data_IF_866304251434
#
_entry.id   IF_866304251434
#
_cell.length_a   1.000
_cell.length_b   1.000
_cell.length_c   1.000
_cell.angle_alpha   90.00
_cell.angle_beta   90.00
_cell.angle_gamma   90.00
#
_symmetry.space_group_name_H-M   'P 1'
#
loop_
_entity.id
_entity.type
_entity.pdbx_description
1 polymer ?
#
# COMPACT_ATOMS: atom_id res chain seq x y z
N UNK A 1 1.36 -34.75 -14.15
CA UNK A 1 2.07 -34.52 -13.26
C UNK A 1 0.64 -33.93 -12.61
N UNK A 2 0.34 -34.46 -10.80
CA UNK A 2 -0.65 -33.57 -10.26
C UNK A 2 -0.08 -32.50 -9.43
N UNK A 3 -0.15 -31.26 -9.55
CA UNK A 3 -0.28 -30.47 -8.66
C UNK A 3 0.69 -30.89 -7.28
N UNK A 4 1.27 -30.78 -6.66
CA UNK A 4 1.58 -30.97 -5.34
C UNK A 4 -0.01 -30.44 -4.26
N UNK A 5 -0.35 -30.90 -3.43
CA UNK A 5 -1.43 -30.40 -3.03
C UNK A 5 -0.82 -29.94 -1.31
N UNK A 6 -0.63 -28.57 -1.14
CA UNK A 6 -0.47 -28.12 -0.11
C UNK A 6 -1.53 -28.82 1.10
N UNK A 7 -1.25 -29.71 2.11
CA UNK A 7 -1.45 -30.06 3.20
C UNK A 7 -2.54 -28.73 4.20
N UNK A 8 -3.63 -29.40 4.81
CA UNK A 8 -3.68 -28.45 5.73
C UNK A 8 -3.21 -28.34 7.03
N UNK A 9 -2.18 -28.94 7.42
CA UNK A 9 -1.55 -29.20 8.40
C UNK A 9 0.01 -28.17 7.73
N UNK A 10 0.20 -28.40 6.77
CA UNK A 10 1.39 -27.30 6.43
C UNK A 10 1.06 -25.72 6.61
N UNK A 11 -0.27 -25.68 5.86
CA UNK A 11 -0.77 -24.32 5.70
C UNK A 11 -1.09 -24.00 7.31
N UNK A 12 -1.24 -24.90 8.45
CA UNK A 12 -1.62 -24.35 9.91
C UNK A 12 0.05 -24.08 10.50
N UNK A 13 1.01 -24.50 10.29
CA UNK A 13 2.77 -24.69 10.05
C UNK A 13 3.14 -23.27 10.14
N UNK A 14 2.39 -22.64 8.84
CA UNK A 14 3.14 -21.60 8.36
C UNK A 14 2.42 -20.30 9.08
N UNK A 15 1.24 -20.51 9.59
CA UNK A 15 0.18 -19.33 10.41
C UNK A 15 1.17 -19.17 11.76
N UNK A 16 1.91 -20.28 11.82
CA UNK A 16 2.54 -19.88 13.33
C UNK A 16 1.95 -20.27 14.42
N UNK A 17 0.84 -21.17 14.27
CA UNK A 17 -0.22 -21.30 15.52
C UNK A 17 0.61 -22.85 15.85
N UNK A 18 1.70 -23.15 15.95
CA UNK A 18 2.09 -23.58 16.86
C UNK A 18 3.04 -22.72 17.80
N UNK A 19 2.75 -22.53 18.76
CA UNK A 19 3.35 -21.60 19.86
C UNK A 19 4.18 -22.18 20.73
N UNK A 20 5.49 -21.82 21.24
CA UNK A 20 6.45 -22.78 21.85
C UNK A 20 5.53 -23.26 23.03
N UNK A 21 4.50 -22.40 23.49
CA UNK A 21 3.80 -22.85 24.75
C UNK A 21 2.92 -24.28 24.40
N UNK A 22 2.59 -24.80 23.04
CA UNK A 22 1.51 -25.93 22.59
C UNK A 22 2.40 -27.19 22.43
N UNK A 23 3.71 -26.70 22.90
CA UNK A 23 4.76 -27.71 22.80
C UNK A 23 4.73 -28.59 24.03
N UNK A 24 4.54 -29.64 24.15
CA UNK A 24 5.09 -31.08 24.76
C UNK A 24 6.35 -30.29 25.59
N UNK A 25 6.46 -30.98 26.47
CA UNK A 25 8.30 -31.01 27.14
C UNK A 25 8.70 -31.40 26.45
N UNK A 26 9.27 -32.25 25.13
CA UNK A 26 10.08 -33.25 24.21
C UNK A 26 10.95 -32.25 23.56
N UNK A 27 9.94 -31.24 23.25
CA UNK A 27 11.04 -30.17 22.11
C UNK A 27 12.39 -29.02 22.90
N UNK A 28 12.11 -29.28 24.25
CA UNK A 28 13.21 -28.49 25.04
C UNK A 28 13.95 -29.40 24.96
N UNK A 29 14.42 -30.63 24.67
CA UNK A 29 15.53 -31.66 25.31
C UNK A 29 16.62 -31.83 24.43
N UNK A 30 16.74 -30.90 22.91
CA UNK A 30 17.77 -31.17 22.38
C UNK A 30 18.19 -30.32 22.35
N UNK A 31 19.66 -30.14 22.60
CA UNK A 31 20.38 -28.74 22.61
C UNK A 31 20.19 -28.20 21.31
N UNK A 32 20.60 -26.89 21.06
CA UNK A 32 20.76 -26.09 19.98
C UNK A 32 22.27 -26.65 19.04
N UNK A 33 22.13 -27.07 18.25
CA UNK A 33 23.45 -27.21 17.42
C UNK A 33 24.39 -26.30 17.07
N UNK A 34 23.98 -25.25 17.28
CA UNK A 34 24.31 -24.26 16.65
C UNK A 34 23.56 -22.20 17.48
N UNK A 35 24.44 -22.59 19.16
CA UNK A 35 24.04 -21.46 19.71
C UNK A 35 24.34 -19.85 19.32
N UNK A 36 25.40 -19.99 18.88
CA UNK A 36 26.17 -18.85 18.24
C UNK A 36 25.12 -18.05 16.94
N UNK A 37 24.12 -18.71 16.17
CA UNK A 37 23.69 -17.53 15.64
C UNK A 37 22.38 -18.24 14.84
N UNK A 38 22.15 -19.39 15.46
CA UNK A 38 20.37 -20.21 15.22
C UNK A 38 19.81 -19.59 16.71
N UNK A 39 18.70 -18.86 16.78
CA UNK A 39 17.98 -18.45 18.06
C UNK A 39 17.33 -20.26 18.85
N UNK A 40 17.27 -20.19 19.69
CA UNK A 40 16.10 -21.22 20.88
C UNK A 40 15.47 -21.58 20.18
N UNK A 41 14.42 -20.44 19.78
CA UNK A 41 13.47 -20.30 19.23
C UNK A 41 13.43 -20.77 17.75
N UNK A 42 14.01 -20.24 16.99
CA UNK A 42 14.11 -20.83 15.19
C UNK A 42 14.47 -22.27 15.73
N UNK A 43 15.04 -22.89 16.48
CA UNK A 43 15.43 -24.22 16.80
C UNK A 43 14.35 -24.97 17.40
N UNK A 44 13.54 -24.60 17.55
CA UNK A 44 12.07 -25.00 18.60
C UNK A 44 11.18 -24.98 17.21
N UNK A 45 11.16 -24.39 16.56
CA UNK A 45 10.15 -23.94 15.46
C UNK A 45 10.78 -25.38 13.84
N UNK A 46 12.09 -25.70 13.93
CA UNK A 46 12.37 -26.94 13.17
C UNK A 46 12.49 -28.05 13.60
N UNK A 47 12.60 -28.48 15.43
CA UNK A 47 11.92 -29.52 15.93
C UNK A 47 10.93 -30.02 15.66
N UNK A 48 9.49 -28.74 16.04
CA UNK A 48 9.04 -28.68 15.52
C UNK A 48 8.15 -29.15 13.94
N UNK A 49 8.30 -29.30 13.00
CA UNK A 49 8.71 -29.64 11.48
C UNK A 49 8.39 -31.21 11.44
N UNK A 50 9.12 -31.93 12.74
CA UNK A 50 9.03 -33.39 12.79
C UNK A 50 7.44 -34.09 12.69
N UNK A 51 6.49 -33.16 13.40
CA UNK A 51 5.53 -33.27 12.75
C UNK A 51 4.83 -33.88 11.79
N UNK A 52 5.34 -33.01 10.35
CA UNK A 52 5.13 -33.10 9.05
C UNK A 52 6.38 -34.41 8.30
N UNK A 53 5.38 -35.00 7.69
CA UNK A 53 6.03 -36.11 7.41
C UNK A 53 6.81 -36.36 6.54
N UNK A 54 6.73 -35.47 5.35
CA UNK A 54 8.51 -34.63 4.61
C UNK A 54 9.75 -34.41 5.09
N UNK A 55 9.06 -33.14 6.79
CA UNK A 55 10.30 -32.99 7.09
C UNK A 55 10.41 -33.31 8.52
N UNK A 56 10.68 -34.12 8.55
CA UNK A 56 10.29 -35.36 9.80
C UNK A 56 11.96 -35.65 10.41
N UNK A 57 12.88 -35.57 9.14
CA UNK A 57 14.34 -35.30 9.43
C UNK A 57 14.69 -34.46 9.16
N UNK A 58 14.14 -33.40 9.23
CA UNK A 58 14.85 -32.14 9.04
C UNK A 58 15.64 -31.55 9.76
N UNK A 59 15.25 -31.92 10.82
CA UNK A 59 15.71 -31.23 12.48
C UNK A 59 17.43 -32.03 12.78
N UNK A 60 17.55 -33.41 12.22
CA UNK A 60 18.09 -34.12 12.57
C UNK A 60 19.67 -33.75 10.81
N UNK A 61 19.53 -33.19 10.05
CA UNK A 61 20.48 -32.58 9.30
C UNK A 61 21.18 -31.24 9.57
N UNK A 62 20.24 -30.49 10.75
CA UNK A 62 21.04 -29.34 10.69
C UNK A 62 22.24 -29.17 11.09
N UNK A 63 22.94 -30.18 12.31
CA UNK A 63 23.84 -30.39 12.89
C UNK A 63 25.13 -31.12 11.57
N UNK A 64 24.36 -32.01 11.19
CA UNK A 64 25.26 -32.62 9.90
C UNK A 64 26.18 -31.41 8.57
N UNK A 65 25.18 -29.97 8.51
CA UNK A 65 25.49 -29.01 7.73
C UNK A 65 25.61 -27.52 7.95
N UNK A 66 25.68 -27.27 9.10
CA UNK A 66 26.10 -26.25 9.83
C UNK A 66 25.86 -24.78 8.83
N UNK A 67 27.20 -25.25 8.89
CA UNK A 67 27.41 -24.27 7.66
C UNK A 67 27.17 -24.18 6.57
N UNK A 68 26.49 -24.77 6.38
CA UNK A 68 25.29 -24.39 4.78
C UNK A 68 24.20 -24.04 5.36
N UNK A 69 23.15 -24.21 6.75
CA UNK A 69 22.08 -23.56 7.11
C UNK A 69 22.66 -22.14 7.36
N UNK A 70 23.53 -22.17 8.26
CA UNK A 70 24.46 -20.24 8.13
C UNK A 70 24.50 -19.70 7.03
N UNK A 71 25.55 -20.25 6.18
CA UNK A 71 25.06 -19.53 4.19
C UNK A 71 24.20 -18.81 3.71
N UNK A 72 22.75 -20.12 4.14
CA UNK A 72 21.17 -19.54 4.04
C UNK A 72 20.68 -18.15 4.78
N UNK A 73 20.92 -18.76 6.10
CA UNK A 73 20.79 -17.80 7.14
C UNK A 73 21.64 -16.04 6.71
N UNK A 74 22.95 -16.23 6.64
CA UNK A 74 23.48 -15.21 6.74
C UNK A 74 22.89 -14.66 5.05
N UNK A 75 22.74 -15.17 4.21
CA UNK A 75 22.14 -14.62 2.87
C UNK A 75 21.59 -13.38 2.79
N UNK A 76 21.33 -12.37 2.08
CA UNK A 76 20.79 -11.28 1.94
C UNK A 76 19.30 -12.09 1.22
N UNK A 77 19.42 -13.17 0.04
CA UNK A 77 18.17 -13.72 -0.20
C UNK A 77 18.35 -15.40 0.20
N UNK A 78 17.70 -15.45 1.28
CA UNK A 78 17.76 -16.68 1.75
C UNK A 78 16.84 -17.84 0.62
N UNK A 79 15.57 -17.14 0.56
CA UNK A 79 14.80 -17.84 0.06
C UNK A 79 15.14 -18.44 -1.63
N UNK A 80 15.98 -18.14 -1.68
CA UNK A 80 16.61 -18.19 -3.63
C UNK A 80 18.01 -19.42 -3.45
N UNK A 81 18.30 -19.24 -1.61
CA UNK A 81 19.84 -20.55 -1.66
C UNK A 81 18.92 -21.67 -1.87
N UNK A 82 19.84 -22.53 -2.60
CA UNK A 82 19.69 -24.40 -2.70
C UNK A 82 19.90 -24.74 -1.12
N UNK A 83 19.18 -25.90 -0.56
CA UNK A 83 19.01 -26.24 0.65
C UNK A 83 20.11 -27.69 -0.19
N UNK A 84 21.08 -28.34 0.86
CA UNK A 84 21.17 -29.19 0.65
C UNK A 84 20.48 -30.77 0.13
N UNK A 85 21.19 -31.70 -0.14
CA UNK A 85 20.55 -32.56 -0.76
C UNK A 85 20.87 -33.73 0.53
N UNK A 86 19.47 -34.48 1.22
CA UNK A 86 17.60 -34.52 -0.16
C UNK A 86 16.94 -33.53 -0.32
N UNK A 87 16.88 -32.58 0.66
CA UNK A 87 16.34 -31.41 0.80
C UNK A 87 15.65 -30.34 -0.37
N UNK A 88 16.76 -30.43 -0.93
CA UNK A 88 16.76 -29.56 -2.41
C UNK A 88 15.15 -30.27 -3.18
N UNK A 89 15.27 -31.66 -3.65
CA UNK A 89 14.76 -32.41 -4.26
C UNK A 89 13.77 -33.04 -3.75
N UNK A 90 13.98 -33.39 -2.18
CA UNK A 90 12.32 -33.91 -1.57
C UNK A 90 11.04 -32.21 -1.21
N UNK A 91 12.05 -31.64 -1.31
CA UNK A 91 11.08 -30.17 -0.69
C UNK A 91 10.57 -29.89 -1.52
N UNK A 92 8.95 -29.37 -2.03
CA UNK A 92 8.03 -28.98 -2.73
C UNK A 92 8.47 -27.23 -2.26
N UNK A 93 7.89 -25.96 -3.35
CA UNK A 93 7.89 -24.76 -2.68
C UNK A 93 7.44 -23.94 -1.48
N UNK A 94 6.50 -25.08 -1.28
CA UNK A 94 5.77 -24.80 0.35
C UNK A 94 6.29 -25.00 1.36
N UNK A 95 7.14 -26.48 1.24
CA UNK A 95 7.40 -26.85 2.42
C UNK A 95 8.68 -25.71 2.49
N UNK A 96 9.90 -25.44 1.84
CA UNK A 96 10.72 -24.46 1.42
C UNK A 96 10.60 -23.22 2.32
N UNK A 97 9.18 -22.88 2.19
CA UNK A 97 8.66 -21.60 3.24
C UNK A 97 8.39 -21.63 4.44
N UNK A 98 7.72 -22.96 5.10
CA UNK A 98 8.31 -23.56 6.79
C UNK A 98 9.44 -22.94 6.64
N UNK A 99 11.02 -23.81 5.85
CA UNK A 99 12.42 -23.56 6.81
C UNK A 99 12.51 -22.29 6.41
N UNK A 100 12.25 -21.50 5.62
CA UNK A 100 12.74 -19.89 5.81
C UNK A 100 11.59 -19.16 6.76
N UNK A 101 10.86 -19.83 7.37
CA UNK A 101 9.99 -18.97 8.69
C UNK A 101 10.46 -19.59 9.69
N UNK A 102 11.27 -20.44 9.77
CA UNK A 102 12.42 -20.80 11.32
C UNK A 102 13.49 -20.13 11.15
N UNK A 103 14.03 -19.87 9.87
CA UNK A 103 15.14 -19.48 9.60
C UNK A 103 15.47 -18.16 9.78
N UNK A 104 14.83 -17.28 8.54
CA UNK A 104 14.46 -16.26 8.21
C UNK A 104 13.16 -15.04 8.15
N UNK A 105 12.30 -15.31 9.25
CA UNK A 105 11.02 -15.01 9.05
C UNK A 105 10.81 -13.67 8.91
N UNK A 106 11.95 -12.47 8.69
CA UNK A 106 12.12 -11.27 8.06
C UNK A 106 11.80 -11.27 6.56
N UNK A 107 12.28 -12.43 5.74
CA UNK A 107 12.41 -12.83 4.83
C UNK A 107 11.27 -13.89 4.17
N UNK A 108 10.39 -14.07 4.57
CA UNK A 108 8.94 -15.17 4.54
C UNK A 108 8.24 -13.97 3.58
N UNK A 109 7.92 -12.87 3.53
CA UNK A 109 7.17 -12.26 2.31
C UNK A 109 7.28 -12.17 0.99
N UNK A 110 9.09 -12.22 0.95
CA UNK A 110 10.22 -12.17 -0.41
C UNK A 110 9.57 -13.99 -0.89
N UNK A 111 10.10 -14.16 -0.04
CA UNK A 111 10.17 -16.21 -0.10
C UNK A 111 8.75 -16.50 -0.81
N UNK A 112 7.31 -16.20 -0.42
CA UNK A 112 6.09 -16.09 -0.88
C UNK A 112 5.60 -15.15 -1.79
N UNK A 113 6.16 -14.62 -2.22
CA UNK A 113 5.72 -13.17 -3.58
C UNK A 113 6.69 -14.63 -4.90
N UNK A 114 7.53 -14.98 -4.44
CA UNK A 114 8.73 -15.73 -5.37
C UNK A 114 8.21 -17.27 -5.45
N UNK A 115 7.22 -17.68 -4.64
CA UNK A 115 6.66 -18.83 -4.75
C UNK A 115 4.85 -18.81 -5.37
N UNK A 116 4.70 -17.46 -5.35
CA UNK A 116 3.29 -17.13 -5.97
C UNK A 116 3.36 -17.35 -7.32
N UNK A 117 4.41 -16.31 -7.41
CA UNK A 117 4.90 -15.78 -9.13
C UNK A 117 5.18 -17.02 -9.60
N UNK A 118 6.07 -17.96 -9.28
CA UNK A 118 6.13 -18.97 -10.01
C UNK A 118 4.56 -20.07 -9.82
N UNK A 119 3.91 -20.30 -9.09
CA UNK A 119 2.95 -20.85 -8.81
C UNK A 119 1.40 -20.12 -9.73
N UNK A 120 1.02 -19.29 -9.67
CA UNK A 120 0.28 -17.74 -10.44
C UNK A 120 0.40 -17.32 -11.15
N UNK A 121 1.33 -16.95 -11.41
CA UNK A 121 2.42 -15.66 -12.43
C UNK A 121 2.73 -14.37 -11.58
N UNK A 122 3.71 -13.86 -12.01
CA UNK A 122 3.81 -12.59 -11.58
C UNK A 122 2.97 -11.61 -11.59
N UNK A 123 2.11 -11.85 -12.17
CA UNK A 123 0.90 -10.43 -12.23
C UNK A 123 -0.23 -10.40 -10.79
N UNK A 124 0.36 -11.80 -10.33
CA UNK A 124 -0.12 -12.08 -8.35
C UNK A 124 0.64 -11.15 -7.58
N UNK A 125 1.53 -11.18 -8.10
CA UNK A 125 2.56 -9.89 -6.70
C UNK A 125 2.99 -8.88 -7.26
N UNK A 126 3.06 -8.16 -8.38
CA UNK A 126 3.22 -7.29 -8.97
C UNK A 126 2.44 -6.40 -8.69
N UNK A 127 2.52 -5.16 -8.44
CA UNK A 127 1.94 -4.10 -7.81
C UNK A 127 0.80 -3.73 -9.25
N UNK A 128 -0.49 -3.57 -9.27
CA UNK A 128 -1.17 -3.56 -10.23
C UNK A 128 -1.75 -1.77 -10.10
N UNK A 129 -1.54 -1.02 -10.87
CA UNK A 129 -1.96 0.21 -11.11
C UNK A 129 -3.55 0.38 -10.89
N UNK A 130 -3.95 0.91 -9.97
CA UNK A 130 -5.77 0.86 -9.92
C UNK A 130 -5.66 2.15 -11.03
N UNK A 131 -6.68 1.63 -11.69
CA UNK A 131 -7.61 2.54 -12.52
C UNK A 131 -8.80 2.51 -12.37
N UNK A 132 -9.66 3.79 -12.31
CA UNK A 132 -10.71 4.11 -12.35
C UNK A 132 -11.35 3.58 -13.84
N UNK A 133 -10.65 3.87 -14.72
CA UNK A 133 -11.84 3.50 -15.89
C UNK A 133 -11.81 1.96 -16.19
N UNK A 134 -10.71 1.04 -15.32
CA UNK A 134 -11.35 -0.16 -14.74
C UNK A 134 -12.50 -0.64 -14.10
N UNK A 135 -12.76 -0.38 -12.93
CA UNK A 135 -13.41 -0.11 -11.86
C UNK A 135 -14.87 0.15 -12.44
N UNK A 136 -14.83 1.51 -13.13
CA UNK A 136 -16.06 1.91 -13.71
C UNK A 136 -17.16 0.83 -15.07
N UNK A 137 -15.74 0.47 -15.62
CA UNK A 137 -16.89 -0.72 -16.48
C UNK A 137 -17.62 -1.98 -15.75
N UNK A 138 -17.15 -1.99 -14.75
CA UNK A 138 -18.04 -3.20 -13.96
C UNK A 138 -19.28 -2.43 -12.92
N UNK A 139 -19.77 -1.36 -13.36
CA UNK A 139 -20.30 -0.19 -12.82
C UNK A 139 -21.44 0.33 -13.87
N UNK A 140 -22.63 0.14 -13.14
CA UNK A 140 -24.15 0.85 -13.72
C UNK A 140 -24.98 1.94 -12.54
N UNK A 141 -25.95 1.81 -12.98
CA UNK A 141 -26.56 2.15 -11.94
C UNK A 141 -27.16 2.08 -11.03
N UNK A 142 -27.11 0.45 -10.46
CA UNK A 142 -27.35 0.41 -9.75
C UNK A 142 -26.10 -0.53 -9.00
N UNK A 143 -25.11 -0.08 -9.34
CA UNK A 143 -24.19 -0.88 -9.11
C UNK A 143 -22.85 0.49 -8.49
N UNK A 144 -23.20 0.65 -7.23
CA UNK A 144 -22.00 1.70 -6.33
C UNK A 144 -20.56 1.48 -6.88
N UNK A 145 -20.32 2.96 -6.65
CA UNK A 145 -18.67 3.16 -7.14
C UNK A 145 -18.17 3.04 -5.47
N UNK A 146 -16.84 2.09 -4.79
CA UNK A 146 -16.86 3.20 -3.63
C UNK A 146 -14.96 2.36 -3.88
N UNK A 147 -14.57 3.99 -3.33
CA UNK A 147 -13.27 3.97 -2.69
C UNK A 147 -12.87 3.97 -1.47
N UNK A 148 -12.48 2.88 -0.74
CA UNK A 148 -12.19 2.43 0.33
C UNK A 148 -10.43 3.13 0.80
N UNK A 149 -10.25 4.11 0.99
CA UNK A 149 -9.75 4.95 1.09
C UNK A 149 -8.44 4.26 2.37
N UNK A 150 -7.11 4.48 2.39
CA UNK A 150 -6.01 4.19 3.42
C UNK A 150 -5.89 5.96 3.95
N UNK A 151 -4.96 5.97 4.73
CA UNK A 151 -4.64 7.32 5.60
C UNK A 151 -4.03 7.85 4.88
N UNK A 152 -4.11 9.06 4.56
CA UNK A 152 -2.98 10.41 3.71
C UNK A 152 -3.61 9.81 2.16
N UNK A 153 -5.05 9.01 1.86
CA UNK A 153 -4.96 9.36 0.46
C UNK A 153 -6.55 10.06 0.26
N UNK A 154 -6.19 10.44 -1.15
CA UNK A 154 -7.64 11.07 -2.12
C UNK A 154 -8.32 10.90 -3.67
N UNK A 155 -8.78 10.31 -3.68
CA UNK A 155 -8.95 9.77 -5.00
C UNK A 155 -9.82 11.03 -6.24
N UNK A 156 -10.00 12.21 -5.40
CA UNK A 156 -11.16 12.68 -5.63
C UNK A 156 -10.84 13.53 -7.36
N UNK A 157 -8.98 14.05 -6.98
CA UNK A 157 -8.26 14.39 -8.29
C UNK A 157 -8.80 13.27 -9.38
N UNK A 158 -8.21 11.77 -8.95
CA UNK A 158 -8.27 11.07 -10.22
C UNK A 158 -10.14 10.54 -10.47
N UNK A 159 -10.88 11.08 -9.95
CA UNK A 159 -12.48 10.94 -10.31
C UNK A 159 -12.35 12.14 -10.75
N UNK A 160 -12.09 13.70 -10.59
CA UNK A 160 -12.48 14.91 -11.10
C UNK A 160 -11.95 14.44 -13.14
N UNK A 161 -10.93 13.98 -12.88
CA UNK A 161 -10.09 14.02 -14.54
C UNK A 161 -11.03 13.04 -15.17
N UNK A 162 -10.92 11.80 -14.91
CA UNK A 162 -12.23 10.71 -15.24
C UNK A 162 -13.34 11.39 -15.29
N UNK A 163 -14.41 12.19 -14.87
CA UNK A 163 -15.51 12.47 -14.71
C UNK A 163 -14.97 13.61 -16.20
N UNK A 164 -14.11 14.37 -16.54
CA UNK A 164 -13.64 14.97 -17.49
C UNK A 164 -13.69 14.15 -19.09
N UNK A 165 -12.47 13.28 -18.88
CA UNK A 165 -12.68 12.42 -19.76
C UNK A 165 -14.42 11.79 -20.59
N UNK A 166 -15.13 11.61 -19.34
CA UNK A 166 -16.52 11.11 -19.41
C UNK A 166 -17.45 12.11 -20.02
N UNK A 167 -16.91 13.54 -19.80
CA UNK A 167 -18.17 14.54 -20.27
C UNK A 167 -18.86 14.48 -18.96
N UNK A 168 -18.96 14.65 -18.28
CA UNK A 168 -19.51 13.96 -16.53
C UNK A 168 -19.40 15.37 -15.64
N UNK A 169 -18.05 15.98 -16.03
CA UNK A 169 -17.83 17.07 -15.26
C UNK A 169 -18.96 17.92 -14.83
N UNK A 170 -19.51 18.90 -15.95
CA UNK A 170 -20.93 19.49 -15.34
C UNK A 170 -21.95 18.89 -14.72
N UNK A 171 -21.93 16.91 -14.82
CA UNK A 171 -23.32 16.73 -14.20
C UNK A 171 -22.46 15.67 -13.13
N UNK A 172 -21.62 16.62 -12.43
CA UNK A 172 -21.28 15.26 -11.11
C UNK A 172 -21.37 16.22 -10.02
N UNK A 173 -22.16 16.28 -9.06
CA UNK A 173 -22.15 17.06 -7.70
C UNK A 173 -21.88 16.45 -6.86
N UNK A 174 -20.75 17.21 -5.78
CA UNK A 174 -19.81 16.70 -4.74
C UNK A 174 -20.27 17.10 -3.39
N UNK A 175 -20.31 16.15 -2.52
CA UNK A 175 -20.48 16.39 -1.18
C UNK A 175 -19.35 15.76 -0.47
N UNK A 176 -18.37 16.49 0.62
CA UNK A 176 -18.49 15.96 1.36
C UNK A 176 -19.11 15.47 3.23
N UNK A 177 -19.38 14.56 3.29
CA UNK A 177 -20.59 14.04 4.32
C UNK A 177 -19.89 14.20 5.37
N UNK A 178 -20.49 14.44 6.55
CA UNK A 178 -20.17 15.03 7.89
C UNK A 178 -21.64 15.66 8.39
N UNK A 179 -21.42 16.02 9.97
CA UNK A 179 -22.89 16.97 10.45
C UNK A 179 -23.49 17.47 9.58
N UNK A 180 -24.91 16.86 9.45
CA UNK A 180 -25.90 17.96 9.12
C UNK A 180 -26.30 18.10 7.45
N UNK A 181 -24.96 16.94 6.62
CA UNK A 181 -25.21 16.62 5.18
C UNK A 181 -26.07 16.06 4.40
N UNK A 182 -26.85 15.40 5.56
CA UNK A 182 -28.01 14.15 4.97
C UNK A 182 -28.79 14.64 4.17
N UNK A 183 -29.49 15.89 4.71
CA UNK A 183 -30.52 15.91 3.77
C UNK A 183 -30.53 16.77 2.51
N UNK A 184 -28.96 17.04 2.35
CA UNK A 184 -28.73 17.54 1.18
C UNK A 184 -28.21 16.48 0.06
N UNK A 185 -27.58 15.46 0.46
CA UNK A 185 -27.13 14.25 -0.07
C UNK A 185 -28.43 13.89 0.01
N UNK A 186 -29.41 13.51 0.18
CA UNK A 186 -30.33 12.37 -0.11
C UNK A 186 -31.49 13.48 -1.62
N UNK A 187 -31.54 14.81 -1.46
CA UNK A 187 -32.08 15.24 -2.51
C UNK A 187 -31.15 15.23 -3.60
N UNK A 188 -29.55 15.45 -3.44
CA UNK A 188 -28.83 15.66 -4.65
C UNK A 188 -29.14 14.21 -5.35
N UNK A 189 -28.81 12.76 -4.59
CA UNK A 189 -28.92 11.72 -5.05
C UNK A 189 -30.09 11.29 -5.49
N UNK A 190 -31.44 11.67 -5.18
CA UNK A 190 -32.59 11.83 -6.12
C UNK A 190 -32.89 11.95 -7.36
N UNK A 191 -32.05 13.17 -7.07
CA UNK A 191 -32.08 14.28 -8.31
C UNK A 191 -31.44 13.77 -9.59
N UNK A 192 -30.31 13.09 -9.07
CA UNK A 192 -29.23 12.78 -9.86
C UNK A 192 -29.71 11.14 -10.33
N UNK A 193 -30.58 10.55 -9.73
CA UNK A 193 -31.17 9.15 -10.49
C UNK A 193 -32.05 9.62 -11.38
N UNK A 194 -32.90 10.80 -11.16
CA UNK A 194 -33.76 10.50 -12.28
C UNK A 194 -33.06 11.35 -13.28
N UNK A 195 -31.88 12.40 -13.44
CA UNK A 195 -31.33 13.05 -14.79
C UNK A 195 -30.37 12.56 -15.41
N UNK A 196 -29.79 11.63 -14.57
CA UNK A 196 -28.86 10.85 -15.27
C UNK A 196 -27.51 11.59 -14.55
N UNK A 197 -27.49 12.33 -13.96
CA UNK A 197 -25.96 12.97 -13.53
C UNK A 197 -24.97 11.65 -12.13
N UNK A 198 -24.15 12.37 -11.89
CA UNK A 198 -23.11 11.42 -11.07
C UNK A 198 -23.25 12.50 -9.84
N UNK A 199 -23.18 11.43 -8.56
CA UNK A 199 -23.18 11.77 -7.41
C UNK A 199 -21.83 11.86 -6.88
N UNK A 200 -20.79 12.33 -5.85
CA UNK A 200 -19.40 12.08 -5.28
C UNK A 200 -19.66 12.43 -3.74
N UNK A 201 -20.07 11.59 -3.36
CA UNK A 201 -19.48 11.19 -1.77
C UNK A 201 -18.98 11.09 -0.87
N UNK A 202 -17.86 12.09 -0.53
CA UNK A 202 -16.77 11.83 0.43
C UNK A 202 -16.91 11.69 1.58
N UNK A 203 -16.06 10.97 2.35
CA UNK A 203 -15.70 10.67 3.89
C UNK A 203 -17.20 10.01 3.96
N UNK A 204 -17.49 8.86 3.58
CA UNK A 204 -19.11 8.25 4.77
C UNK A 204 -18.88 7.85 5.63
N UNK A 205 -18.04 7.14 5.99
CA UNK A 205 -17.62 6.89 7.78
C UNK A 205 -17.49 8.02 8.82
N UNK A 206 -17.80 9.38 8.11
CA UNK A 206 -18.38 10.69 9.51
C UNK A 206 -19.37 10.96 9.44
N UNK A 207 -20.21 10.52 8.46
CA UNK A 207 -21.61 10.63 8.60
C UNK A 207 -23.13 9.27 8.99
N UNK A 208 -21.90 8.46 9.92
CA UNK A 208 -22.63 7.04 10.65
C UNK A 208 -24.18 7.12 10.64
N UNK A 209 -24.54 7.85 10.99
CA UNK A 209 -25.89 8.10 11.32
C UNK A 209 -27.16 8.04 9.77
N UNK A 210 -26.51 8.98 8.68
CA UNK A 210 -27.33 8.98 7.69
C UNK A 210 -26.57 7.39 6.63
N UNK A 211 -26.31 6.53 7.46
CA UNK A 211 -25.67 5.43 6.16
C UNK A 211 -26.66 4.65 6.29
N UNK A 212 -27.52 4.20 7.00
CA UNK A 212 -28.71 3.51 6.64
C UNK A 212 -30.03 4.09 6.10
N UNK A 213 -29.78 5.52 6.03
CA UNK A 213 -30.58 6.04 5.45
C UNK A 213 -30.24 5.62 3.82
N UNK A 214 -29.23 5.66 3.34
CA UNK A 214 -27.98 5.61 1.93
C UNK A 214 -28.67 4.38 1.47
N UNK A 215 -28.52 3.46 2.01
CA UNK A 215 -28.21 2.19 2.06
C UNK A 215 -30.08 1.63 1.34
N UNK A 216 -31.20 2.34 2.68
CA UNK A 216 -32.20 1.93 1.99
C UNK A 216 -32.80 2.74 0.52
N UNK A 217 -32.15 4.03 -0.01
CA UNK A 217 -32.37 4.40 -0.65
C UNK A 217 -31.43 3.84 -2.19
N UNK A 218 -30.44 3.75 -1.81
CA UNK A 218 -29.43 2.47 -2.84
C UNK A 218 -30.16 1.13 -3.15
N UNK A 219 -31.22 0.94 -2.30
CA UNK A 219 -31.84 -0.57 -2.57
C UNK A 219 -33.22 -0.09 -3.58
N UNK A 220 -33.71 0.95 -3.56
CA UNK A 220 -34.81 1.35 -4.81
C UNK A 220 -34.04 1.82 -6.33
N UNK A 221 -32.71 2.34 -6.11
CA UNK A 221 -32.17 2.11 -7.28
C UNK A 221 -32.11 0.65 -8.10
N UNK A 222 -32.67 0.68 -9.19
CA UNK A 222 -32.40 -0.66 -10.09
C UNK A 222 -32.27 0.30 -11.47
N UNK A 223 -31.87 -0.93 -12.15
CA UNK A 223 -31.37 -0.64 -13.93
C UNK A 223 -33.12 -0.28 -14.59
N UNK A 224 -33.96 -0.50 -13.94
CA UNK A 224 -35.42 -0.02 -14.79
C UNK A 224 -35.30 1.34 -14.06
N UNK A 225 -35.94 1.36 -12.69
CA UNK A 225 -35.89 2.55 -12.39
C UNK A 225 -34.89 4.16 -12.54
N UNK A 226 -33.78 3.80 -12.53
CA UNK A 226 -32.79 4.94 -12.37
C UNK A 226 -32.02 4.88 -14.09
N UNK A 227 -31.73 6.40 -14.44
CA UNK A 227 -31.37 6.94 -15.84
C UNK A 227 -29.94 6.08 -15.47
N UNK A 228 -29.62 5.54 -17.01
CA UNK A 228 -28.50 4.84 -17.76
C UNK A 228 -27.22 5.14 -17.10
N UNK A 229 -27.24 6.54 -17.44
CA UNK A 229 -26.14 7.53 -17.31
C UNK A 229 -25.41 7.60 -15.93
N UNK A 230 -27.11 7.68 -14.29
CA UNK A 230 -26.49 7.61 -12.80
C UNK A 230 -25.54 7.14 -12.61
N UNK A 231 -24.52 7.54 -12.10
CA UNK A 231 -23.62 6.83 -10.99
C UNK A 231 -23.34 7.74 -9.90
N UNK A 232 -23.20 6.82 -8.96
CA UNK A 232 -22.37 6.87 -7.02
C UNK A 232 -21.94 6.62 -6.48
N UNK A 233 -20.64 8.05 -6.82
CA UNK A 233 -18.91 7.40 -5.71
C UNK A 233 -19.42 7.58 -4.83
N UNK A 234 -18.54 6.83 -3.57
CA UNK A 234 -18.66 6.86 -2.25
C UNK A 234 -16.99 6.64 -1.71
N UNK A 235 -16.68 7.85 -1.12
CA UNK A 235 -15.27 7.69 -0.05
C UNK A 235 -14.98 7.04 0.95
N UNK A 236 -15.05 6.45 1.66
CA UNK A 236 -14.43 5.84 3.31
C UNK A 236 -13.64 5.13 3.37
N UNK A 237 -12.74 5.52 4.54
CA UNK A 237 -11.85 4.66 5.17
C UNK A 237 -12.67 3.55 5.84
N UNK A 238 -12.15 2.28 6.23
CA UNK A 238 -12.72 1.09 6.93
C UNK A 238 -13.22 1.45 7.80
N UNK A 239 -14.77 1.10 8.19
CA UNK A 239 -15.67 1.52 9.34
C UNK A 239 -16.31 0.76 9.48
N UNK A 240 -16.85 0.05 10.99
CA UNK A 240 -18.24 -0.77 11.11
C UNK A 240 -19.34 0.15 11.04
N UNK A 241 -19.69 1.43 10.49
CA UNK A 241 -20.73 1.85 10.24
C UNK A 241 -20.77 2.35 8.56
N UNK A 242 -19.94 1.45 7.95
CA UNK A 242 -20.44 1.74 6.59
C UNK A 242 -21.32 0.27 6.13
N UNK A 243 -22.26 0.85 5.79
CA UNK A 243 -23.67 -0.49 5.33
C UNK A 243 -22.78 -2.03 4.85
N UNK A 244 -23.02 -3.00 4.99
CA UNK A 244 -22.78 -4.16 4.62
C UNK A 244 -23.52 -4.51 2.99
N UNK A 245 -24.63 -4.15 3.17
CA UNK A 245 -24.69 -4.32 1.67
C UNK A 245 -24.68 -3.16 0.47
N UNK A 246 -24.82 -2.16 0.77
CA UNK A 246 -23.42 -1.44 -0.01
C UNK A 246 -22.11 -2.26 -0.81
N UNK A 247 -21.59 -2.26 0.41
CA UNK A 247 -19.92 -2.98 0.12
C UNK A 247 -20.11 -3.91 -0.54
N UNK A 248 -21.20 -5.08 -0.66
CA UNK A 248 -21.49 -5.90 -0.78
C UNK A 248 -22.04 -5.51 -2.17
N UNK A 249 -22.65 -4.94 -2.71
CA UNK A 249 -23.16 -4.90 -4.19
C UNK A 249 -22.58 -3.56 -4.80
N UNK A 250 -21.22 -2.95 -4.23
CA UNK A 250 -20.28 -2.40 -5.28
C UNK A 250 -18.93 -2.83 -5.91
N UNK A 251 -19.09 -1.86 -6.64
CA UNK A 251 -17.48 -2.48 -7.43
C UNK A 251 -16.65 -1.34 -6.91
N UNK A 252 -15.75 -2.38 -6.01
CA UNK A 252 -14.63 -1.36 -4.96
C UNK A 252 -13.06 -1.33 -5.24
N UNK A 253 -12.45 -0.01 -5.24
CA UNK A 253 -10.89 -0.30 -4.90
C UNK A 253 -10.54 0.59 -3.65
N UNK A 254 -9.65 -0.19 -3.53
CA UNK A 254 -8.76 0.33 -2.50
C UNK A 254 -7.42 1.29 -3.04
N UNK A 255 -7.48 2.76 -2.23
CA UNK A 255 -6.80 3.42 -2.78
C UNK A 255 -5.57 3.74 -1.48
N UNK A 256 -4.66 2.81 -1.86
CA UNK A 256 -3.41 2.62 -1.01
C UNK A 256 -1.85 3.76 -1.52
N UNK A 257 -1.48 4.48 -0.73
CA UNK A 257 -0.08 4.86 -1.32
C UNK A 257 0.14 4.27 -1.93
N UNK A 258 1.42 4.98 -2.91
CA UNK A 258 2.38 3.50 -3.62
C UNK A 258 3.63 3.31 -2.46
N UNK A 259 4.30 2.15 -3.10
CA UNK A 259 5.11 1.64 -1.84
C UNK A 259 6.28 1.69 -2.63
N UNK A 260 7.63 2.31 -1.76
CA UNK A 260 9.05 1.98 -2.44
C UNK A 260 9.31 3.31 -3.00
N UNK A 261 10.25 3.88 -2.32
CA UNK A 261 11.10 4.87 -3.26
C UNK A 261 10.75 5.45 -4.56
N UNK A 262 11.41 4.51 -5.59
CA UNK A 262 10.89 4.65 -6.82
C UNK A 262 9.28 4.51 -7.53
N UNK A 263 8.21 4.16 -6.74
CA UNK A 263 6.86 4.28 -6.88
C UNK A 263 6.26 5.67 -6.21
N UNK A 264 6.66 6.40 -5.38
CA UNK A 264 6.60 7.67 -4.44
C UNK A 264 7.39 8.47 -5.69
N UNK A 265 8.27 8.44 -5.93
CA UNK A 265 8.89 9.07 -6.83
C UNK A 265 8.10 9.81 -8.11
N UNK A 266 7.84 8.33 -8.59
CA UNK A 266 6.92 8.52 -9.66
C UNK A 266 5.79 9.64 -9.91
N UNK A 267 5.21 9.15 -8.68
CA UNK A 267 3.96 9.43 -8.26
C UNK A 267 3.79 10.64 -8.05
N UNK A 268 4.96 11.37 -7.24
CA UNK A 268 5.26 13.14 -6.82
C UNK A 268 5.42 13.49 -8.03
N UNK A 269 6.16 13.09 -9.41
CA UNK A 269 6.56 13.50 -10.10
C UNK A 269 4.99 13.82 -11.53
N UNK A 270 4.68 13.02 -11.51
CA UNK A 270 3.29 12.79 -12.43
C UNK A 270 2.38 13.31 -11.80
N UNK A 271 1.94 13.91 -10.37
CA UNK A 271 0.62 14.48 -10.17
C UNK A 271 1.10 16.30 -9.58
N UNK A 272 2.37 16.75 -8.99
CA UNK A 272 3.27 17.67 -8.71
C UNK A 272 3.50 18.70 -9.37
N UNK A 273 4.73 18.18 -10.81
CA UNK A 273 5.29 18.48 -11.40
C UNK A 273 4.37 19.00 -12.69
N UNK A 274 3.58 18.69 -13.12
CA UNK A 274 2.65 19.37 -14.34
C UNK A 274 1.96 20.86 -14.09
N UNK A 275 1.78 21.10 -12.49
CA UNK A 275 1.38 22.36 -12.60
C UNK A 275 2.48 23.72 -12.33
N UNK A 276 3.78 22.84 -12.86
CA UNK A 276 4.82 23.98 -12.90
C UNK A 276 5.82 23.97 -14.65
N UNK A 277 4.84 22.83 -15.11
CA UNK A 277 5.37 22.83 -16.22
C UNK A 277 5.53 23.80 -17.51
N UNK A 278 5.07 24.72 -17.37
CA UNK A 278 5.45 26.08 -17.81
C UNK A 278 7.07 26.14 -17.82
N UNK A 279 6.98 26.86 -16.11
CA UNK A 279 8.43 27.30 -15.58
C UNK A 279 9.34 26.07 -15.90
N UNK A 280 9.05 24.75 -15.96
CA UNK A 280 9.91 23.17 -16.03
C UNK A 280 10.50 23.63 -17.57
N UNK A 281 9.82 23.82 -18.36
CA UNK A 281 9.98 23.43 -19.93
C UNK A 281 10.51 24.84 -20.06
N UNK A 282 10.62 26.15 -19.55
CA UNK A 282 10.81 27.62 -20.05
C UNK A 282 12.24 27.13 -20.60
N UNK A 283 12.82 28.23 -21.49
CA UNK A 283 14.42 28.59 -21.33
C UNK A 283 15.02 29.24 -20.41
N UNK A 284 14.29 30.05 -19.50
CA UNK A 284 14.67 30.96 -18.48
C UNK A 284 15.96 29.84 -17.57
N UNK A 285 17.23 30.84 -17.47
CA UNK A 285 18.57 30.82 -16.55
C UNK A 285 18.33 29.66 -15.44
N UNK A 286 17.23 30.03 -14.60
CA UNK A 286 17.00 29.37 -13.65
C UNK A 286 16.09 28.00 -13.63
N UNK A 287 15.44 27.97 -15.10
CA UNK A 287 15.02 26.16 -15.03
C UNK A 287 15.44 25.12 -14.82
N UNK A 288 17.05 24.51 -15.50
CA UNK A 288 17.71 23.71 -15.03
C UNK A 288 17.93 23.79 -13.73
N UNK A 289 18.45 24.55 -12.81
CA UNK A 289 18.30 24.61 -11.58
C UNK A 289 17.11 23.86 -10.40
N UNK A 290 16.19 24.80 -11.32
CA UNK A 290 14.69 24.19 -10.71
C UNK A 290 14.29 22.70 -10.61
N UNK A 291 14.63 22.02 -12.00
CA UNK A 291 14.79 20.88 -12.28
C UNK A 291 15.14 19.55 -11.40
N UNK A 292 16.44 20.29 -11.18
CA UNK A 292 17.41 19.58 -10.57
C UNK A 292 17.11 19.74 -9.25
N UNK A 293 16.65 20.87 -8.01
CA UNK A 293 16.25 20.97 -6.64
C UNK A 293 15.28 19.96 -6.86
N UNK A 294 13.90 20.49 -7.34
CA UNK A 294 12.92 19.71 -7.61
C UNK A 294 13.16 18.23 -8.05
N UNK A 295 13.69 17.51 -8.44
CA UNK A 295 14.29 16.38 -8.21
C UNK A 295 14.50 15.55 -6.74
N UNK A 296 15.79 16.59 -6.24
CA UNK A 296 15.96 15.87 -5.15
C UNK A 296 15.33 16.57 -4.20
N UNK A 297 14.04 17.45 -4.01
CA UNK A 297 12.78 17.78 -3.20
C UNK A 297 12.25 16.19 -3.35
N UNK A 298 11.59 16.11 -4.21
CA UNK A 298 10.45 15.26 -4.42
C UNK A 298 11.00 13.72 -4.11
N UNK A 299 12.57 13.52 -4.38
CA UNK A 299 13.23 12.32 -3.72
C UNK A 299 12.94 12.20 -2.51
N UNK A 300 13.03 13.58 -1.93
CA UNK A 300 13.44 13.56 -0.30
C UNK A 300 12.27 12.87 0.16
N UNK A 301 11.05 13.29 0.02
CA UNK A 301 9.66 13.58 -0.48
C UNK A 301 9.43 11.82 -0.64
N UNK A 302 9.70 11.34 -1.19
CA UNK A 302 9.45 9.82 -1.53
C UNK A 302 10.48 8.71 -0.09
N UNK A 303 11.27 9.25 0.01
CA UNK A 303 12.13 8.49 1.75
C UNK A 303 11.55 9.15 2.41
N UNK A 304 10.89 10.07 3.21
CA UNK A 304 10.39 10.28 4.55
C UNK A 304 9.06 9.45 4.36
N UNK A 305 8.43 9.38 2.85
CA UNK A 305 7.08 8.50 2.91
C UNK A 305 7.46 7.31 3.75
N UNK A 306 8.50 6.30 2.73
CA UNK A 306 8.99 5.30 3.12
C UNK A 306 9.56 5.11 4.35
N UNK A 307 10.09 6.09 4.90
CA UNK A 307 10.53 6.02 6.43
C UNK A 307 9.67 5.82 7.97
N UNK A 308 7.91 6.38 7.23
CA UNK A 308 6.69 6.31 8.15
C UNK A 308 6.70 5.10 8.56
N UNK A 309 6.89 4.30 7.52
CA UNK A 309 6.84 2.75 7.90
C UNK A 309 7.17 1.99 9.05
N UNK A 310 8.59 2.75 9.20
CA UNK A 310 9.51 2.33 10.58
C UNK A 310 9.07 2.39 11.68
N UNK A 311 7.70 3.28 11.89
CA UNK A 311 7.36 3.74 13.22
C UNK A 311 7.85 4.20 14.12
N UNK A 312 8.77 4.32 15.30
CA UNK A 312 9.27 4.99 16.43
C UNK A 312 10.78 5.08 15.89
N UNK A 313 11.27 3.85 14.88
CA UNK A 313 12.55 4.38 14.19
C UNK A 313 12.30 5.21 13.30
N UNK A 314 11.55 5.50 12.83
CA UNK A 314 11.34 6.50 11.46
C UNK A 314 11.13 7.37 11.98
N UNK A 315 10.37 7.68 12.77
CA UNK A 315 10.08 9.26 13.31
C UNK A 315 9.10 9.34 15.06
N UNK A 316 10.07 9.82 15.56
CA UNK A 316 9.58 9.99 17.05
C UNK A 316 8.17 10.70 17.53
N UNK A 317 7.64 11.21 16.53
CA UNK A 317 5.92 11.66 16.73
C UNK A 317 6.02 11.33 15.25
N UNK A 318 4.80 10.88 14.53
CA UNK A 318 4.23 10.24 13.76
C UNK A 318 3.60 11.55 12.66
N UNK A 319 4.13 12.01 11.64
CA UNK A 319 3.86 13.38 10.49
C UNK A 319 3.33 12.67 9.45
N UNK A 320 2.00 13.08 9.04
CA UNK A 320 1.66 12.76 8.05
C UNK A 320 1.74 13.87 6.93
N UNK A 321 2.86 13.82 6.13
CA UNK A 321 3.09 14.21 4.82
C UNK A 321 2.92 13.82 3.35
N UNK A 322 1.89 15.24 3.16
CA UNK A 322 1.17 14.73 2.18
C UNK A 322 1.56 15.59 0.67
N UNK A 323 0.74 15.38 -0.52
CA UNK A 323 1.38 15.71 -1.70
C UNK A 323 1.03 17.80 -1.50
N UNK A 324 0.16 17.88 -0.71
CA UNK A 324 0.13 19.50 -0.07
C UNK A 324 1.12 19.98 0.05
N UNK A 325 1.85 19.37 0.90
CA UNK A 325 3.13 19.72 1.54
C UNK A 325 4.50 20.28 0.69
N UNK A 326 4.21 18.89 -0.04
CA UNK A 326 5.49 19.21 -1.79
C UNK A 326 5.00 19.75 -2.20
N UNK A 327 3.76 20.49 -2.76
CA UNK A 327 4.06 21.55 -3.69
C UNK A 327 4.08 22.56 -3.32
N UNK A 328 3.72 23.03 -1.67
CA UNK A 328 3.54 24.11 -1.35
C UNK A 328 5.64 24.14 -1.18
N UNK A 329 6.04 23.47 -1.26
CA UNK A 329 7.71 23.13 -1.14
C UNK A 329 8.45 24.08 -2.65
N UNK A 330 7.39 23.11 -3.68
CA UNK A 330 7.77 23.13 -4.85
C UNK A 330 7.63 24.97 -5.24
N UNK A 331 6.55 25.10 -5.14
CA UNK A 331 5.97 26.58 -5.05
C UNK A 331 7.09 27.47 -4.77
N UNK A 332 7.45 27.32 -3.36
CA UNK A 332 8.75 28.29 -2.83
C UNK A 332 9.66 28.14 -3.54
N UNK A 333 10.13 26.69 -3.41
CA UNK A 333 11.73 26.56 -4.34
C UNK A 333 11.32 27.57 -5.77
N UNK A 334 10.51 27.93 -5.99
CA UNK A 334 10.32 28.32 -7.79
C UNK A 334 10.70 29.94 -7.28
N UNK A 335 9.54 30.09 -6.13
CA UNK A 335 9.72 31.79 -5.75
C UNK A 335 11.15 31.91 -5.14
N UNK A 336 11.83 31.35 -4.60
CA UNK A 336 13.13 31.48 -3.99
C UNK A 336 13.84 31.60 -5.58
N UNK A 337 14.09 30.80 -5.98
CA UNK A 337 15.13 30.79 -7.71
C UNK A 337 14.90 31.62 -8.50
N UNK A 338 13.84 32.45 -8.16
CA UNK A 338 13.38 33.95 -9.18
C UNK A 338 13.96 35.07 -8.67
N UNK A 339 13.43 34.90 -7.13
CA UNK A 339 14.04 36.08 -6.23
C UNK A 339 15.35 36.46 -6.69
N UNK A 340 16.28 35.38 -5.68
CA UNK A 340 17.61 35.31 -5.74
C UNK A 340 18.48 35.29 -7.01
N UNK A 341 19.53 35.99 -7.15
CA UNK A 341 20.52 36.21 -8.11
C UNK A 341 21.45 34.52 -8.16
N UNK A 342 21.38 34.22 -6.93
CA UNK A 342 22.34 33.53 -7.08
C UNK A 342 21.62 31.92 -6.37
N UNK A 343 21.60 30.29 -6.53
CA UNK A 343 21.26 29.54 -5.97
C UNK A 343 21.23 29.24 -4.34
N UNK A 344 20.55 29.74 -3.11
CA UNK A 344 20.90 29.54 -1.84
C UNK A 344 21.10 27.92 -1.29
N UNK A 345 22.30 27.68 -1.70
CA UNK A 345 22.44 26.11 -1.27
C UNK A 345 22.96 26.26 0.13
N UNK A 346 23.44 27.19 0.66
CA UNK A 346 24.41 26.57 1.89
C UNK A 346 23.68 27.86 2.84
N UNK A 347 23.13 27.13 4.15
CA UNK A 347 23.62 28.07 5.38
C UNK A 347 24.51 28.59 5.86
N UNK A 348 24.09 29.89 5.70
CA UNK A 348 24.97 30.99 6.06
C UNK A 348 24.37 31.33 7.39
N UNK A 349 25.89 30.64 8.32
CA UNK A 349 25.34 30.97 10.13
C UNK A 349 25.40 32.59 10.31
N UNK A 350 24.79 33.10 9.45
CA UNK A 350 24.32 34.63 9.32
C UNK A 350 23.15 35.15 9.77
N UNK A 351 23.11 35.55 11.16
CA UNK A 351 21.71 36.02 12.29
C UNK A 351 21.37 36.97 11.06
N UNK A 352 19.94 36.82 11.15
CA UNK A 352 19.17 37.55 10.16
C UNK A 352 18.82 37.33 9.37
N UNK A 353 17.54 36.62 9.10
CA UNK A 353 16.51 36.46 8.01
C UNK A 353 16.96 35.25 7.26
N UNK A 354 18.03 34.90 6.88
CA UNK A 354 18.19 34.22 5.46
C UNK A 354 18.02 33.01 5.54
N UNK A 355 16.89 32.81 4.51
CA UNK A 355 16.24 30.83 5.05
C UNK A 355 16.56 31.13 3.70
N UNK A 356 17.95 29.76 3.28
CA UNK A 356 18.15 29.59 2.51
C UNK A 356 17.52 28.05 2.23
N UNK A 357 18.05 27.14 1.08
CA UNK A 357 17.12 25.83 0.58
C UNK A 357 17.15 24.86 1.98
N UNK A 358 17.22 25.34 2.72
CA UNK A 358 17.65 24.17 4.15
C UNK A 358 16.24 24.48 4.68
N UNK A 359 15.75 25.68 4.42
CA UNK A 359 14.54 26.43 5.03
C UNK A 359 13.20 25.76 5.08
N UNK A 360 13.17 25.66 3.16
CA UNK A 360 12.19 25.06 2.44
C UNK A 360 12.33 23.74 3.34
N UNK A 361 13.62 22.59 3.46
CA UNK A 361 13.39 21.38 4.62
C UNK A 361 13.33 21.75 5.41
N UNK A 362 13.21 22.58 6.07
CA UNK A 362 12.96 22.61 7.88
C UNK A 362 11.27 23.20 7.75
N UNK A 363 11.01 23.60 7.17
CA UNK A 363 9.41 23.86 6.84
C UNK A 363 8.81 22.61 6.35
N UNK A 364 9.18 21.68 5.69
CA UNK A 364 8.61 20.37 5.32
C UNK A 364 8.93 19.20 6.46
#
# INVERSE_FOLDING_TARGET
MGRPKTSASEAHALRGAVTVKDFPRCAQAEANPAPAWLSARAWAELLAMRRLERLREFAESVPKDIDRYKAIFDSPQPHREPLSEPWQSRLDGFQRLLLLRALRPDKLTEGLQDWLSRMLGPRFVEPQATDVATMFKDASAAIPLVFVLSTGTDPAQELFSFADKMRMSKRLGVISLGQGQGPRAERMLLQAVEEGSWVFFQNCHLAPSWMPRLEQLLEGVTEDTAHRDFRIWLTSTPSPAFPVAILQASSKMTVEPPRGVKANLQRAFMSQLGAFEDFFNSEHSKALPFRRLALSLTLFHAIVLERRKFGALGFNIPYEFTEGDLRICLSQLRMFLLEYHDVPVKVGKSSGGRAGFLAILILW
#
